data_IF_407634061004
#
_entry.id   IF_407634061004
#
_cell.length_a   1.000
_cell.length_b   1.000
_cell.length_c   1.000
_cell.angle_alpha   90.00
_cell.angle_beta   90.00
_cell.angle_gamma   90.00
#
_symmetry.space_group_name_H-M   'P 1'
#
loop_
_entity.id
_entity.type
_entity.pdbx_description
1 polymer ?
#
# COMPACT_ATOMS: atom_id res chain seq x y z
N UNK A 1 -9.11 -5.80 0.35
CA UNK A 1 -8.11 -5.87 0.12
C UNK A 1 -7.48 -4.85 1.06
N UNK A 2 -6.09 -5.33 1.56
CA UNK A 2 -5.27 -4.37 2.13
C UNK A 2 -4.47 -2.96 1.17
N UNK A 3 -3.77 -3.90 0.33
CA UNK A 3 -2.96 -2.86 -0.51
C UNK A 3 -3.77 -3.07 -2.07
N UNK A 4 -3.79 -1.79 -2.59
CA UNK A 4 -4.43 -2.01 -3.90
C UNK A 4 -3.44 -0.97 -4.89
N UNK A 5 -2.87 -0.97 -6.06
CA UNK A 5 -2.51 -0.37 -6.93
C UNK A 5 -2.80 -0.33 -8.31
N UNK A 6 -3.41 1.38 -8.37
CA UNK A 6 -4.76 1.90 -9.15
C UNK A 6 -3.00 2.13 -10.19
N UNK A 7 -3.79 2.84 -11.43
CA UNK A 7 -3.40 3.70 -12.46
C UNK A 7 -4.21 4.73 -12.63
N UNK A 8 -4.30 6.00 -12.03
CA UNK A 8 -4.94 6.76 -12.10
C UNK A 8 -4.92 7.47 -13.49
N UNK A 9 -4.09 7.29 -14.28
CA UNK A 9 -4.38 7.33 -16.36
C UNK A 9 -5.01 6.96 -16.57
N UNK A 10 -5.25 5.84 -16.40
CA UNK A 10 -6.76 4.77 -17.04
C UNK A 10 -7.79 4.85 -15.99
N UNK A 11 -8.35 5.40 -15.62
CA UNK A 11 -9.77 5.54 -15.07
C UNK A 11 -9.95 4.61 -13.60
N UNK A 12 -8.67 4.69 -13.22
CA UNK A 12 -8.09 4.66 -11.76
C UNK A 12 -8.18 2.89 -11.98
N UNK A 13 -7.57 2.08 -13.15
CA UNK A 13 -7.78 0.87 -13.18
C UNK A 13 -6.70 -0.14 -12.54
N UNK A 14 -7.43 -0.55 -11.65
CA UNK A 14 -6.40 -1.57 -10.71
C UNK A 14 -5.38 -2.45 -11.36
N UNK A 15 -3.79 -2.07 -10.92
CA UNK A 15 -3.42 -3.20 -11.93
C UNK A 15 -2.52 -4.17 -10.93
N UNK A 16 -2.73 -4.15 -9.30
CA UNK A 16 -2.27 -4.99 -8.41
C UNK A 16 -3.18 -4.98 -6.97
N UNK A 17 -2.91 -6.31 -6.51
CA UNK A 17 -3.67 -6.42 -5.06
C UNK A 17 -2.50 -7.10 -4.35
N UNK A 18 -3.12 -7.05 -3.28
CA UNK A 18 -1.26 -7.58 -2.25
C UNK A 18 -1.91 -7.33 -0.90
N UNK A 19 -1.35 -8.14 -0.40
CA UNK A 19 -1.91 -8.30 0.95
C UNK A 19 -3.35 -8.68 1.23
N UNK A 20 -4.09 -9.60 1.00
CA UNK A 20 -5.30 -10.08 0.52
C UNK A 20 -5.95 -9.71 2.24
N UNK A 21 -4.47 -10.57 2.94
CA UNK A 21 -5.94 -11.29 4.37
C UNK A 21 -5.02 -10.70 5.70
N UNK A 22 -3.78 -9.45 5.23
CA UNK A 22 -3.22 -9.03 6.27
C UNK A 22 -2.80 -7.43 6.28
N UNK A 23 -3.73 -7.30 7.23
CA UNK A 23 -4.08 -5.44 7.75
C UNK A 23 -2.69 -5.08 8.82
N UNK A 24 -1.26 -6.16 8.36
CA UNK A 24 -0.37 -5.19 9.49
C UNK A 24 0.72 -4.60 8.75
N UNK A 25 0.74 -3.07 9.22
CA UNK A 25 1.70 -2.33 8.04
C UNK A 25 2.82 -2.67 7.92
N UNK A 26 3.31 -3.13 8.80
CA UNK A 26 4.86 -3.58 8.54
C UNK A 26 5.11 -4.62 7.43
N UNK A 27 3.96 -5.16 7.66
CA UNK A 27 4.00 -6.69 6.82
C UNK A 27 3.43 -6.07 5.28
N UNK A 28 3.11 -5.34 5.45
CA UNK A 28 2.03 -4.47 4.09
C UNK A 28 3.40 -3.89 3.09
N UNK A 29 4.35 -2.97 3.83
CA UNK A 29 5.25 -2.22 3.29
C UNK A 29 6.07 -3.17 2.70
N UNK A 30 6.44 -4.16 3.15
CA UNK A 30 7.74 -5.07 3.24
C UNK A 30 6.89 -6.14 2.08
N UNK A 31 5.79 -6.25 1.98
CA UNK A 31 4.80 -6.96 0.55
C UNK A 31 5.15 -5.34 -0.41
N UNK A 32 4.99 -4.30 -0.32
CA UNK A 32 4.78 -3.65 -1.33
C UNK A 32 6.59 -3.37 -2.23
N UNK A 33 7.16 -3.08 -0.94
CA UNK A 33 8.56 -3.03 -1.86
C UNK A 33 8.80 -4.04 -2.58
N UNK A 34 8.65 -5.55 -2.18
CA UNK A 34 9.17 -6.73 -2.88
C UNK A 34 8.24 -6.44 -4.01
N UNK A 35 7.18 -6.10 -4.06
CA UNK A 35 6.43 -5.70 -5.53
C UNK A 35 7.42 -5.06 -6.60
N UNK A 36 7.72 -3.81 -5.87
CA UNK A 36 8.14 -2.74 -6.52
C UNK A 36 9.48 -3.31 -7.46
N UNK A 37 10.10 -3.69 -6.49
CA UNK A 37 11.43 -4.76 -6.44
C UNK A 37 11.27 -5.29 -8.22
N UNK A 38 9.91 -6.44 -8.04
CA UNK A 38 9.95 -7.15 -9.07
C UNK A 38 9.33 -6.92 -10.22
N UNK A 39 8.64 -5.40 -10.17
CA UNK A 39 7.78 -4.65 -11.18
C UNK A 39 8.27 -3.33 -11.94
N UNK A 40 9.46 -3.14 -11.52
CA UNK A 40 10.30 -1.80 -11.47
C UNK A 40 10.61 -1.46 -13.10
N UNK A 41 11.02 -2.55 -13.85
CA UNK A 41 11.31 -2.66 -14.78
C UNK A 41 10.14 -2.57 -15.92
N UNK A 42 9.11 -3.12 -15.60
CA UNK A 42 7.95 -3.87 -16.17
C UNK A 42 6.89 -2.30 -16.18
N UNK A 43 6.58 -1.84 -15.24
CA UNK A 43 5.62 -0.95 -15.52
C UNK A 43 6.41 0.51 -16.03
N UNK A 44 5.54 1.12 -16.85
CA UNK A 44 5.89 2.03 -17.23
C UNK A 44 5.80 3.48 -16.31
N UNK A 45 6.08 4.61 -16.36
CA UNK A 45 6.23 5.38 -15.06
C UNK A 45 4.88 6.29 -16.03
N UNK A 46 4.21 6.86 -15.05
CA UNK A 46 2.47 7.61 -15.36
C UNK A 46 2.40 7.89 -14.08
N UNK A 47 1.05 7.70 -13.50
CA UNK A 47 0.73 8.47 -12.41
C UNK A 47 -0.50 6.99 -11.92
N UNK A 48 0.17 6.98 -10.54
CA UNK A 48 -0.11 5.71 -9.71
C UNK A 48 -0.78 5.89 -8.61
N UNK A 49 -1.78 5.14 -7.79
CA UNK A 49 -1.71 5.38 -6.48
C UNK A 49 -1.30 3.83 -6.00
N UNK A 50 -0.31 3.82 -4.85
CA UNK A 50 -0.76 2.69 -4.10
C UNK A 50 -1.43 2.56 -2.65
N UNK A 51 -2.26 2.10 -2.34
CA UNK A 51 -3.37 2.12 -1.01
C UNK A 51 -3.21 0.99 -0.44
N UNK A 52 -3.06 1.97 0.74
CA UNK A 52 -2.28 0.70 1.80
C UNK A 52 -3.21 0.59 2.82
N UNK A 53 -4.41 -0.08 3.07
CA UNK A 53 -5.33 -0.34 4.02
C UNK A 53 -4.67 -0.89 5.47
N UNK A 54 -4.62 -0.32 6.43
CA UNK A 54 -3.66 -1.11 7.51
C UNK A 54 -4.87 -0.79 8.51
N UNK A 55 -5.10 -1.72 9.77
CA UNK A 55 -5.31 -1.56 11.24
C UNK A 55 -4.68 -1.32 12.25
N UNK A 56 -4.81 -0.52 12.76
CA UNK A 56 -4.17 0.35 14.27
C UNK A 56 -4.21 -0.63 15.50
N UNK A 57 -3.36 -1.02 15.79
CA UNK A 57 -3.85 -1.91 17.20
C UNK A 57 -4.10 -1.50 18.35
N UNK A 58 -5.21 -1.81 19.11
CA UNK A 58 -5.52 -1.21 20.40
C UNK A 58 -5.01 -0.69 21.33
N UNK A 59 -3.73 -1.91 21.45
CA UNK A 59 -3.04 -1.63 22.83
C UNK A 59 -1.66 -1.01 22.48
N UNK A 60 -1.58 -0.48 21.39
CA UNK A 60 -0.13 -0.15 20.79
C UNK A 60 0.10 1.20 21.40
N UNK A 61 1.39 1.06 21.87
CA UNK A 61 2.23 2.36 22.52
C UNK A 61 2.97 2.99 21.38
N UNK A 62 2.62 2.56 20.10
CA UNK A 62 3.65 3.51 19.15
C UNK A 62 3.46 1.97 17.84
N UNK A 63 4.95 2.66 17.33
CA UNK A 63 5.17 2.01 15.87
C UNK A 63 4.69 1.95 14.72
N UNK A 64 5.11 1.30 13.57
CA UNK A 64 4.63 1.61 12.20
C UNK A 64 5.76 0.50 11.68
N UNK A 65 5.78 1.54 10.21
CA UNK A 65 6.92 1.07 9.52
C UNK A 65 7.54 1.96 8.95
N UNK A 66 9.05 1.41 8.27
CA UNK A 66 9.88 2.10 7.71
C UNK A 66 9.49 2.36 5.97
N UNK A 67 9.71 2.99 5.28
CA UNK A 67 9.58 2.88 4.10
C UNK A 67 11.55 3.26 3.32
N UNK A 68 11.83 2.81 2.82
CA UNK A 68 13.37 3.07 2.55
C UNK A 68 13.38 4.05 1.60
N UNK A 69 14.99 4.45 1.45
CA UNK A 69 14.97 5.34 0.70
C UNK A 69 14.97 5.32 -0.97
N UNK A 70 15.31 3.93 -1.17
CA UNK A 70 15.08 3.10 -2.35
C UNK A 70 13.49 3.04 -2.57
N UNK A 71 12.93 2.82 -1.90
CA UNK A 71 11.35 2.32 -2.55
C UNK A 71 10.95 3.45 -2.74
N UNK A 72 10.86 4.59 -2.07
CA UNK A 72 11.08 5.83 -1.89
C UNK A 72 11.47 6.24 -3.60
N UNK A 73 12.26 6.25 -4.10
CA UNK A 73 12.94 6.40 -5.11
C UNK A 73 12.30 5.78 -6.59
N UNK A 74 12.28 4.59 -6.27
CA UNK A 74 11.23 3.62 -7.22
C UNK A 74 9.34 3.91 -7.57
N UNK A 75 9.03 4.53 -6.19
CA UNK A 75 7.66 4.86 -6.19
C UNK A 75 7.69 6.20 -7.67
N UNK A 76 8.69 7.05 -6.67
CA UNK A 76 8.71 8.35 -7.35
C UNK A 76 9.49 8.33 -8.77
N UNK A 77 10.22 7.58 -9.66
CA UNK A 77 10.52 7.35 -10.44
C UNK A 77 9.64 6.88 -11.41
N UNK A 78 8.94 5.69 -10.71
CA UNK A 78 7.29 5.36 -11.20
C UNK A 78 6.34 6.28 -11.82
N UNK A 79 6.25 7.20 -10.34
CA UNK A 79 4.87 8.20 -10.71
C UNK A 79 4.01 7.50 -9.49
N UNK A 80 4.57 6.88 -8.64
CA UNK A 80 3.15 5.93 -7.59
C UNK A 80 3.41 7.18 -6.51
N UNK A 81 2.03 7.22 -6.05
CA UNK A 81 1.41 8.41 -4.44
C UNK A 81 1.36 7.19 -3.32
N UNK A 82 1.63 6.99 -2.43
CA UNK A 82 1.44 6.23 -1.36
C UNK A 82 0.22 7.21 -0.88
N UNK A 83 -1.19 6.27 -0.72
CA UNK A 83 -1.58 6.46 0.71
C UNK A 83 -2.30 5.61 1.41
N UNK A 84 -2.45 5.83 2.68
CA UNK A 84 -2.52 5.45 3.50
C UNK A 84 -3.86 5.09 4.47
N UNK A 85 -4.66 4.03 4.46
CA UNK A 85 -5.92 4.28 5.00
C UNK A 85 -5.94 3.72 6.32
N UNK A 86 -6.59 4.22 7.22
CA UNK A 86 -6.58 3.65 8.86
C UNK A 86 -7.77 3.20 8.82
N UNK A 87 -8.12 1.76 9.27
CA UNK A 87 -9.33 1.33 9.75
C UNK A 87 -9.01 0.93 11.33
N UNK A 88 -10.23 0.79 11.96
CA UNK A 88 -10.45 0.45 12.95
C UNK A 88 -10.29 -0.80 13.43
N UNK A 89 -9.23 -1.15 14.58
CA UNK A 89 -8.93 -2.42 14.84
C UNK A 89 -9.74 -3.29 15.31
N UNK A 90 -10.01 -4.91 14.90
CA UNK A 90 -10.38 -6.04 15.35
C UNK A 90 -11.49 -5.11 14.82
N UNK A 91 -12.69 -4.39 14.67
CA UNK A 91 -13.87 -3.71 14.10
C UNK A 91 -14.44 -4.32 13.44
N UNK A 92 -15.55 -5.47 13.47
CA UNK A 92 -15.95 -5.52 12.45
C UNK A 92 -17.21 -4.22 11.69
N UNK A 93 -17.47 -3.30 12.58
CA UNK A 93 -18.14 -2.03 12.28
C UNK A 93 -17.47 -1.62 11.04
N UNK A 94 -16.42 -2.05 11.06
CA UNK A 94 -15.45 -1.10 9.59
C UNK A 94 -16.27 -1.82 8.40
N UNK A 95 -17.06 -2.38 8.70
CA UNK A 95 -18.09 -3.14 7.65
C UNK A 95 -18.84 -2.25 7.84
N UNK A 96 -19.64 -1.69 8.79
CA UNK A 96 -20.52 -0.35 8.07
C UNK A 96 -20.83 0.37 7.53
N UNK A 97 -19.33 0.70 7.47
CA UNK A 97 -19.13 2.42 6.50
C UNK A 97 -19.80 2.21 5.02
#
# INVERSE_FOLDING_TARGET
MPITIYSDDDSRKKIAWLCDDNWRLPDQVSALEAWLDQNRTTIKSGRYTADIGFSTREDSLGGGAAISPEMMRIMADLGISLFLSEYPSGDESATTS
#
